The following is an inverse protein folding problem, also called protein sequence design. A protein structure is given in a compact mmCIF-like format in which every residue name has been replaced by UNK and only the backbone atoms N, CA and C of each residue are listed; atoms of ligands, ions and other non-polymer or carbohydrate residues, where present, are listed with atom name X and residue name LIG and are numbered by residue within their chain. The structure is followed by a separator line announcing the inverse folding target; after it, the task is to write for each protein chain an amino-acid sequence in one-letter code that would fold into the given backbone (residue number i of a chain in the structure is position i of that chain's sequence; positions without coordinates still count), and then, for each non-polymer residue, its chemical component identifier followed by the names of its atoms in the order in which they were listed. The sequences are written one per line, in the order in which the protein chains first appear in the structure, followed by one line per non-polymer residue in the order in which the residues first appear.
data_IF_295244099039
#
_entry.id   IF_295244099039
#
_cell.length_a   1.000
_cell.length_b   1.000
_cell.length_c   1.000
_cell.angle_alpha   90.00
_cell.angle_beta   90.00
_cell.angle_gamma   90.00
#
_symmetry.space_group_name_H-M   'P 1'
#
loop_
_entity.id
_entity.type
_entity.pdbx_description
1 polymer ?
#
# COMPACT_ATOMS: atom_id res chain seq x y z
N UNK A 1 -23.63 -3.26 37.17
CA UNK A 1 -23.98 -4.15 35.69
C UNK A 1 -23.46 -3.87 34.46
N UNK A 2 -22.44 -3.72 33.69
CA UNK A 2 -20.90 -2.96 33.02
C UNK A 2 -20.74 -3.97 31.71
N UNK A 3 -21.74 -3.29 30.94
CA UNK A 3 -21.85 -3.52 29.66
C UNK A 3 -20.82 -3.19 28.55
N UNK A 4 -19.85 -4.56 28.52
CA UNK A 4 -18.24 -3.89 28.16
C UNK A 4 -18.51 -4.28 26.47
N UNK A 5 -18.57 -2.82 26.03
CA UNK A 5 -18.09 -2.68 24.67
C UNK A 5 -17.58 -2.85 23.92
N UNK A 6 -17.25 -4.04 23.49
CA UNK A 6 -15.96 -4.80 22.27
C UNK A 6 -16.13 -3.65 21.40
N UNK A 7 -15.07 -2.41 21.45
CA UNK A 7 -14.64 -1.97 20.16
C UNK A 7 -13.86 -2.81 19.07
N UNK A 8 -14.96 -2.34 18.35
CA UNK A 8 -14.55 -3.84 16.92
C UNK A 8 -13.13 -2.94 16.71
N UNK A 9 -12.08 -3.48 16.69
CA UNK A 9 -10.86 -3.32 16.08
C UNK A 9 -11.21 -3.55 14.52
N UNK A 10 -11.79 -2.87 13.45
CA UNK A 10 -11.81 -3.03 12.12
C UNK A 10 -9.93 -3.22 11.90
N UNK A 11 -9.39 -4.06 12.27
CA UNK A 11 -8.07 -4.25 10.86
C UNK A 11 -8.24 -3.75 9.90
N UNK A 12 -7.83 -2.57 9.93
CA UNK A 12 -7.08 -2.14 8.67
C UNK A 12 -6.30 -3.02 8.30
N UNK A 13 -6.49 -3.99 7.31
CA UNK A 13 -5.49 -4.53 6.47
C UNK A 13 -4.75 -3.65 5.65
N UNK A 14 -3.83 -2.87 6.20
CA UNK A 14 -2.43 -2.33 5.40
C UNK A 14 -1.29 -3.17 4.75
N UNK A 15 -1.77 -3.17 3.63
CA UNK A 15 -0.43 -4.15 2.98
C UNK A 15 0.32 -3.09 2.18
N UNK A 16 1.85 -3.52 2.95
CA UNK A 16 3.01 -2.91 3.05
C UNK A 16 3.49 -3.15 1.59
N UNK A 17 4.16 -3.01 0.81
CA UNK A 17 5.29 -3.31 0.08
C UNK A 17 6.39 -2.51 -0.49
N UNK A 18 7.80 -3.11 -0.38
CA UNK A 18 8.94 -2.59 -0.63
C UNK A 18 9.98 -2.98 -1.90
N UNK A 19 10.02 -1.86 -2.84
CA UNK A 19 10.85 -1.74 -3.71
C UNK A 19 11.87 -1.46 -3.56
N UNK A 20 13.22 -1.92 -4.18
CA UNK A 20 14.50 -1.28 -4.27
C UNK A 20 14.67 -0.19 -5.44
N UNK A 21 15.53 0.84 -4.79
CA UNK A 21 14.88 2.07 -6.12
C UNK A 21 15.83 1.53 -7.49
N UNK A 22 16.74 0.75 -7.73
CA UNK A 22 17.17 -0.04 -8.26
C UNK A 22 17.05 -0.55 -9.57
N UNK A 23 15.22 -1.42 -9.04
CA UNK A 23 14.18 -1.95 -10.03
C UNK A 23 13.58 -0.47 -10.80
N UNK A 24 13.43 0.85 -10.41
CA UNK A 24 12.73 1.41 -10.58
C UNK A 24 13.15 2.34 -11.71
N UNK A 25 14.52 3.27 -11.11
CA UNK A 25 15.21 4.27 -11.41
C UNK A 25 15.54 4.15 -12.91
N UNK A 26 14.69 4.97 -13.80
CA UNK A 26 15.60 4.70 -15.01
C UNK A 26 14.02 4.00 -15.94
N UNK A 27 13.30 3.20 -15.17
CA UNK A 27 12.14 2.81 -16.20
C UNK A 27 11.33 3.51 -16.05
N UNK A 28 10.29 3.21 -17.54
CA UNK A 28 9.76 4.22 -18.14
C UNK A 28 8.47 4.13 -17.09
N UNK A 29 7.25 5.20 -16.37
CA UNK A 29 6.19 4.92 -15.27
C UNK A 29 5.27 3.75 -16.21
N UNK A 30 5.21 3.68 -16.89
CA UNK A 30 3.85 2.80 -17.65
C UNK A 30 4.46 1.13 -16.82
N UNK A 31 5.84 1.21 -16.85
CA UNK A 31 7.15 -0.35 -16.22
C UNK A 31 6.38 -0.49 -14.52
N UNK A 32 6.59 0.82 -14.25
CA UNK A 32 6.52 1.17 -12.88
C UNK A 32 5.15 0.65 -12.55
N UNK A 33 4.17 1.37 -13.36
CA UNK A 33 2.47 1.42 -13.50
C UNK A 33 2.46 -0.33 -12.68
N UNK A 34 2.74 -1.07 -13.70
CA UNK A 34 2.46 -2.42 -13.99
C UNK A 34 2.62 -3.53 -13.30
N UNK A 35 4.37 -3.04 -12.60
CA UNK A 35 5.12 -3.63 -11.47
C UNK A 35 3.98 -3.48 -10.12
N UNK A 36 3.77 -2.32 -9.60
CA UNK A 36 2.87 -2.10 -8.89
C UNK A 36 1.76 -2.74 -8.41
N UNK A 37 0.48 -3.12 -10.09
CA UNK A 37 -0.43 -3.80 -9.97
C UNK A 37 -0.05 -4.94 -9.48
N UNK A 38 1.10 -5.98 -10.34
CA UNK A 38 1.51 -7.10 -10.22
C UNK A 38 1.66 -7.62 -8.57
N UNK A 39 2.31 -6.43 -7.66
CA UNK A 39 2.87 -6.68 -6.49
C UNK A 39 1.44 -6.62 -5.61
N UNK A 40 0.15 -6.01 -5.85
CA UNK A 40 -1.09 -5.90 -5.71
C UNK A 40 -1.46 -4.58 -4.97
N UNK A 41 -0.37 -3.34 -5.67
CA UNK A 41 -0.73 -2.29 -5.76
C UNK A 41 -1.70 -1.97 -6.39
N UNK A 42 -2.68 -1.39 -6.39
CA UNK A 42 -3.87 -0.58 -6.70
C UNK A 42 -3.25 0.69 -7.18
N UNK A 43 -3.00 1.30 -8.41
CA UNK A 43 -2.51 2.63 -8.49
C UNK A 43 -4.08 3.82 -8.50
N UNK A 44 -5.19 2.95 -9.02
CA UNK A 44 -6.39 3.82 -8.74
C UNK A 44 -6.96 4.49 -7.61
N UNK A 45 -6.30 3.53 -6.45
CA UNK A 45 -6.61 3.55 -5.20
C UNK A 45 -5.54 5.05 -4.39
N UNK A 46 -5.81 5.44 -3.47
CA UNK A 46 -4.97 5.99 -2.55
C UNK A 46 -3.91 5.42 -2.09
N UNK A 47 -2.30 5.46 -1.98
CA UNK A 47 -1.59 4.95 -1.24
C UNK A 47 -0.69 5.82 -1.06
N UNK A 48 -0.02 5.79 0.30
CA UNK A 48 1.38 6.38 0.80
C UNK A 48 2.87 5.79 0.35
N UNK A 49 3.07 6.58 0.04
CA UNK A 49 4.56 6.03 0.02
C UNK A 49 5.92 7.00 0.42
N UNK A 50 7.08 6.21 0.81
CA UNK A 50 8.07 7.10 1.91
C UNK A 50 9.08 6.24 0.82
N UNK A 51 10.37 7.44 0.62
CA UNK A 51 11.46 7.18 -0.07
C UNK A 51 12.80 7.35 0.81
N UNK A 52 13.01 6.15 1.17
CA UNK A 52 14.64 5.96 1.44
C UNK A 52 15.75 5.72 0.55
N UNK A 53 17.11 5.74 0.84
CA UNK A 53 18.14 6.09 -0.04
C UNK A 53 18.03 4.86 -0.92
N UNK A 54 17.80 3.62 -0.42
CA UNK A 54 17.69 2.48 -1.31
C UNK A 54 16.40 1.79 -1.76
N UNK A 55 15.55 2.29 -1.08
CA UNK A 55 14.58 1.82 -1.51
C UNK A 55 12.92 2.48 -1.38
N UNK A 56 11.70 2.15 -2.09
CA UNK A 56 10.15 2.46 -1.68
C UNK A 56 9.30 2.09 -1.39
N UNK A 57 8.95 2.89 0.00
CA UNK A 57 8.14 1.23 0.62
C UNK A 57 6.53 2.13 0.10
N UNK A 58 5.64 1.45 -0.25
CA UNK A 58 4.32 2.04 -0.52
C UNK A 58 3.48 1.10 0.45
N UNK A 59 2.46 1.79 1.04
CA UNK A 59 1.44 1.34 1.83
C UNK A 59 -0.20 1.86 1.47
N UNK A 60 -0.93 0.64 0.89
CA UNK A 60 -2.29 0.82 0.73
C UNK A 60 -2.74 0.20 1.60
N UNK A 61 -4.44 0.53 2.26
CA UNK A 61 -5.34 0.06 2.37
C UNK A 61 -6.42 -1.46 1.59
N UNK A 62 -6.04 -2.29 2.13
CA UNK A 62 -6.86 -3.13 1.02
C UNK A 62 -8.49 -2.83 0.74
N UNK A 63 -9.18 -2.41 2.26
CA UNK A 63 -10.55 -2.38 2.33
C UNK A 63 -10.63 -0.72 1.87
N UNK A 64 -10.62 -0.16 0.50
CA UNK A 64 -11.19 0.79 0.11
C UNK A 64 -12.41 0.21 -0.91
N UNK A 65 -13.58 -0.34 -0.58
CA UNK A 65 -14.51 -1.22 -0.85
C UNK A 65 -15.63 -0.95 -0.40
N UNK A 66 -16.01 0.11 0.84
CA UNK A 66 -16.77 0.03 1.10
C UNK A 66 -17.14 1.63 1.42
N UNK A 67 -17.90 2.83 0.78
CA UNK A 67 -18.88 3.63 1.29
C UNK A 67 -19.72 3.95 -0.05
#
# INVERSE_FOLDING_TARGET
MFRRVKTRQKEDLTMSITIPLKEIIGKKPHVVATLLKELGIDTEKPYVYRVNALEIVIEQNRFSGIA
#
